data_IF_188733604512
#
_entry.id   IF_188733604512
#
_cell.length_a   1.000
_cell.length_b   1.000
_cell.length_c   1.000
_cell.angle_alpha   90.00
_cell.angle_beta   90.00
_cell.angle_gamma   90.00
#
_symmetry.space_group_name_H-M   'P 1'
#
loop_
_entity.id
_entity.type
_entity.pdbx_description
1 polymer ?
#
# COMPACT_ATOMS: atom_id res chain seq x y z
N UNK A 1 2.54 6.53 -5.15
CA UNK A 1 3.67 6.89 -4.97
C UNK A 1 4.23 6.65 -6.13
N UNK A 2 5.86 7.56 -6.16
CA UNK A 2 6.24 7.94 -7.53
C UNK A 2 5.70 9.37 -8.50
N UNK A 3 5.40 9.19 -9.50
CA UNK A 3 4.81 10.26 -10.09
C UNK A 3 3.54 11.11 -9.46
N UNK A 4 3.11 10.64 -8.90
CA UNK A 4 1.58 10.91 -7.76
C UNK A 4 0.03 10.51 -8.81
N UNK A 5 0.72 9.65 -9.68
CA UNK A 5 -0.67 9.28 -10.67
C UNK A 5 -1.49 8.05 -10.00
N UNK A 6 -2.55 8.22 -10.05
CA UNK A 6 -3.48 6.98 -9.62
C UNK A 6 -3.28 5.57 -10.41
N UNK A 7 -2.58 5.78 -11.72
CA UNK A 7 -1.96 4.72 -11.94
C UNK A 7 -0.69 3.85 -11.48
N UNK A 8 -0.22 4.61 -11.47
CA UNK A 8 1.89 4.12 -10.95
C UNK A 8 0.76 3.30 -9.35
N UNK A 9 0.18 4.29 -8.64
CA UNK A 9 -0.25 3.67 -7.03
C UNK A 9 -0.93 2.39 -7.69
N UNK A 10 -1.86 2.19 -8.10
CA UNK A 10 -2.46 0.93 -8.27
C UNK A 10 -1.23 -0.11 -8.59
N UNK A 11 -0.37 0.04 -9.74
CA UNK A 11 0.47 -0.89 -10.16
C UNK A 11 1.39 -1.28 -9.08
N UNK A 12 1.98 -0.48 -8.04
CA UNK A 12 2.58 -0.41 -7.08
C UNK A 12 2.24 -1.24 -6.01
N UNK A 13 1.21 -0.94 -5.62
CA UNK A 13 0.32 -1.44 -4.76
C UNK A 13 -0.29 -2.77 -5.21
N UNK A 14 -0.69 -3.11 -6.30
CA UNK A 14 -1.15 -4.15 -6.38
C UNK A 14 0.32 -5.59 -6.21
N UNK A 15 1.60 -4.90 -6.90
CA UNK A 15 2.61 -5.66 -6.76
C UNK A 15 2.81 -6.11 -5.21
N UNK A 16 2.68 -5.26 -4.54
CA UNK A 16 2.65 -5.48 -3.00
C UNK A 16 1.49 -6.17 -2.21
N UNK A 17 0.33 -6.23 -2.58
CA UNK A 17 -0.48 -7.00 -2.08
C UNK A 17 -0.52 -8.16 -2.77
N UNK A 18 -0.59 -8.35 -3.63
CA UNK A 18 -0.19 -9.63 -4.41
C UNK A 18 1.15 -10.61 -3.46
N UNK A 19 2.26 -10.33 -3.06
CA UNK A 19 3.11 -11.02 -2.50
C UNK A 19 2.55 -10.99 -1.04
N UNK A 20 2.01 -10.27 -0.54
CA UNK A 20 1.64 -10.19 1.23
C UNK A 20 0.40 -10.92 1.07
N UNK A 21 -0.19 -11.05 0.29
CA UNK A 21 -1.36 -12.34 0.03
C UNK A 21 -1.51 -13.34 0.11
N UNK A 22 -0.36 -13.44 -0.89
CA UNK A 22 0.27 -15.18 -1.08
C UNK A 22 0.68 -15.92 -0.03
N UNK A 23 1.55 -14.69 1.31
CA UNK A 23 2.53 -15.23 2.15
C UNK A 23 1.48 -15.61 3.20
N UNK A 24 0.24 -15.26 3.11
CA UNK A 24 -0.88 -15.65 4.11
C UNK A 24 -1.32 -16.37 3.80
N UNK A 25 -1.74 -17.21 2.42
CA UNK A 25 -2.72 -18.28 1.68
C UNK A 25 -3.71 -17.57 1.32
N UNK A 26 -3.54 -16.42 0.67
CA UNK A 26 -4.81 -15.47 0.46
C UNK A 26 -4.64 -15.01 -1.18
N UNK A 27 -5.73 -15.13 -2.06
CA UNK A 27 -5.43 -14.11 -3.11
C UNK A 27 -5.95 -12.95 -3.40
N UNK A 28 -5.21 -11.64 -3.65
CA UNK A 28 -5.53 -10.44 -3.78
C UNK A 28 -6.59 -10.16 -4.72
N UNK A 29 -7.44 -9.51 -4.61
CA UNK A 29 -8.97 -9.00 -5.27
C UNK A 29 -8.85 -7.60 -5.48
N UNK A 30 -9.22 -7.12 -6.57
CA UNK A 30 -9.12 -5.73 -6.95
C UNK A 30 -10.47 -4.94 -5.42
N UNK A 31 -11.26 -5.73 -5.44
CA UNK A 31 -12.32 -5.11 -4.82
C UNK A 31 -11.86 -5.37 -3.18
N UNK A 32 -10.79 -5.70 -2.74
CA UNK A 32 -10.89 -5.88 -1.46
C UNK A 32 -10.21 -4.86 -0.41
N UNK A 33 -10.90 -4.74 0.83
CA UNK A 33 -11.01 -3.46 1.31
C UNK A 33 -9.24 -2.62 1.77
N UNK A 34 -9.16 -1.70 1.59
CA UNK A 34 -7.93 -1.06 2.17
C UNK A 34 -8.53 0.00 3.31
N UNK A 35 -7.69 -0.69 4.40
CA UNK A 35 -7.64 0.46 5.51
C UNK A 35 -6.43 1.44 5.29
N UNK A 36 -6.74 2.90 4.94
CA UNK A 36 -6.40 4.20 4.48
C UNK A 36 -6.22 4.68 5.77
N UNK A 37 -5.34 4.62 6.41
CA UNK A 37 -4.86 5.46 7.76
C UNK A 37 -3.83 7.40 7.40
N UNK A 38 -4.35 8.46 7.84
CA UNK A 38 -3.34 9.89 8.51
C UNK A 38 -3.31 9.64 9.20
N UNK A 39 -1.97 10.02 9.47
CA UNK A 39 -1.50 10.28 10.36
C UNK A 39 -0.48 11.76 10.33
N UNK A 40 0.04 12.14 11.29
CA UNK A 40 1.20 13.16 11.70
C UNK A 40 2.07 12.94 12.19
N UNK A 41 3.55 13.43 11.98
CA UNK A 41 4.48 13.01 12.22
C UNK A 41 4.71 14.45 14.18
N UNK A 42 4.79 13.77 14.93
CA UNK A 42 5.02 14.22 16.50
C UNK A 42 5.78 14.60 16.83
N UNK A 43 7.16 13.63 16.57
CA UNK A 43 8.20 13.82 17.06
C UNK A 43 9.24 13.36 15.77
N UNK A 44 10.22 13.65 15.38
CA UNK A 44 11.29 13.60 14.49
C UNK A 44 12.41 13.41 15.09
N UNK A 45 13.17 12.43 15.23
CA UNK A 45 14.39 12.28 16.02
C UNK A 45 15.31 13.05 15.38
N UNK A 46 16.93 13.87 15.55
CA UNK A 46 17.59 14.28 14.10
C UNK A 46 18.69 13.03 13.47
N UNK A 47 18.65 13.21 12.13
CA UNK A 47 18.73 12.40 11.65
C UNK A 47 20.30 12.26 11.60
#
# INVERSE_FOLDING_TARGET
EGDRSLAYWRQAHWKFFSRVCSVIDRLPQEDMPVVCERFRLVYAADA
#
